data_IF_350742960457
#
_entry.id   IF_350742960457
#
_cell.length_a   1.000
_cell.length_b   1.000
_cell.length_c   1.000
_cell.angle_alpha   90.00
_cell.angle_beta   90.00
_cell.angle_gamma   90.00
#
_symmetry.space_group_name_H-M   'P 1'
#
loop_
_entity.id
_entity.type
_entity.pdbx_description
1 polymer ?
#
# COMPACT_ATOMS: atom_id res chain seq x y z
N UNK A 1 -50.80 27.86 8.78
CA UNK A 1 -50.86 26.53 9.28
C UNK A 1 -50.04 25.57 7.37
N UNK A 2 -50.63 25.50 6.10
CA UNK A 2 -50.05 24.85 5.56
C UNK A 2 -48.21 24.90 4.84
N UNK A 3 -48.51 26.27 5.15
CA UNK A 3 -46.77 26.66 4.49
C UNK A 3 -45.91 26.77 5.51
N UNK A 4 -46.56 26.24 7.55
CA UNK A 4 -46.07 26.05 8.62
C UNK A 4 -45.37 24.73 8.33
N UNK A 5 -46.39 23.62 7.80
CA UNK A 5 -46.02 22.37 7.55
C UNK A 5 -44.97 22.15 6.11
N UNK A 6 -45.28 22.72 5.38
CA UNK A 6 -43.99 22.32 3.98
C UNK A 6 -42.65 23.04 4.93
N UNK A 7 -42.71 24.48 5.68
CA UNK A 7 -41.31 24.30 5.76
C UNK A 7 -40.69 23.41 6.66
N UNK A 8 -41.49 22.87 7.61
CA UNK A 8 -41.42 21.71 8.53
C UNK A 8 -40.72 20.47 7.83
N UNK A 9 -41.50 20.25 6.34
CA UNK A 9 -41.37 18.95 5.62
C UNK A 9 -39.79 19.15 4.58
N UNK A 10 -39.73 20.48 3.90
CA UNK A 10 -38.55 20.83 3.41
C UNK A 10 -37.52 21.09 4.59
N UNK A 11 -37.19 21.34 5.78
CA UNK A 11 -35.95 20.92 6.64
C UNK A 11 -35.79 20.28 7.55
N UNK A 12 -36.74 18.65 6.93
CA UNK A 12 -36.84 17.66 7.71
C UNK A 12 -35.69 16.94 5.94
N UNK A 13 -36.53 17.09 5.00
CA UNK A 13 -35.90 16.39 3.91
C UNK A 13 -34.63 17.09 3.16
N UNK A 14 -34.31 18.34 3.91
CA UNK A 14 -33.20 18.99 3.45
C UNK A 14 -31.98 17.92 4.45
N UNK A 15 -31.92 17.99 5.67
CA UNK A 15 -31.28 16.92 6.43
C UNK A 15 -31.08 15.75 6.19
N UNK A 16 -31.84 14.95 5.73
CA UNK A 16 -31.69 13.77 5.38
C UNK A 16 -31.12 13.50 3.95
N UNK A 17 -31.28 14.65 3.38
CA UNK A 17 -30.66 14.59 1.82
C UNK A 17 -29.08 14.99 2.15
N UNK A 18 -28.61 15.36 3.09
CA UNK A 18 -27.30 16.32 3.58
C UNK A 18 -26.64 14.70 4.24
N UNK A 19 -27.33 14.26 5.29
CA UNK A 19 -26.58 13.32 6.19
C UNK A 19 -26.59 12.01 4.71
N UNK A 20 -27.43 11.44 3.77
CA UNK A 20 -27.18 10.86 2.69
C UNK A 20 -26.38 11.01 1.41
N UNK A 21 -26.01 12.54 1.47
CA UNK A 21 -24.67 12.84 0.59
C UNK A 21 -23.34 12.42 1.17
N UNK A 22 -23.34 12.87 2.82
CA UNK A 22 -22.01 12.83 3.57
C UNK A 22 -21.91 11.34 4.26
N UNK A 23 -22.65 10.65 3.69
CA UNK A 23 -22.88 8.94 4.06
C UNK A 23 -22.29 8.31 2.75
N UNK A 24 -22.56 9.22 1.90
CA UNK A 24 -22.08 8.62 0.54
C UNK A 24 -20.69 8.97 0.53
N UNK A 25 -20.30 9.96 0.41
CA UNK A 25 -18.79 10.73 0.62
C UNK A 25 -17.53 10.08 1.03
N UNK A 26 -18.39 9.37 2.46
CA UNK A 26 -17.54 8.66 3.25
C UNK A 26 -16.75 7.44 3.22
N UNK A 27 -17.91 6.37 2.77
CA UNK A 27 -17.96 5.67 2.20
C UNK A 27 -17.28 5.16 0.82
N UNK A 28 -17.32 6.12 -0.34
CA UNK A 28 -17.18 6.06 -1.47
C UNK A 28 -15.97 6.71 -1.57
N UNK A 29 -15.87 7.74 -0.73
CA UNK A 29 -14.15 8.60 -1.10
C UNK A 29 -13.50 8.74 0.00
N UNK A 30 -13.85 8.88 0.95
CA UNK A 30 -12.91 9.02 2.59
C UNK A 30 -12.42 7.77 3.23
N UNK A 31 -13.09 6.63 2.90
CA UNK A 31 -12.76 5.63 3.19
C UNK A 31 -11.36 4.82 2.72
N UNK A 32 -11.51 4.95 0.99
CA UNK A 32 -10.14 4.28 0.20
C UNK A 32 -8.99 4.83 0.31
N UNK A 33 -9.33 5.98 0.44
CA UNK A 33 -8.25 7.14 0.86
C UNK A 33 -6.83 6.97 1.79
N UNK A 34 -8.46 6.81 2.87
CA UNK A 34 -7.48 6.65 4.38
C UNK A 34 -7.19 5.04 4.74
N UNK A 35 -7.52 4.00 3.63
CA UNK A 35 -7.55 2.96 3.54
C UNK A 35 -5.68 2.22 2.84
N UNK A 36 -6.01 3.61 1.48
CA UNK A 36 -4.53 3.77 0.59
C UNK A 36 -3.54 4.39 1.69
N UNK A 37 -3.72 5.14 2.30
CA UNK A 37 -2.83 6.14 3.42
C UNK A 37 -2.31 5.27 4.34
N UNK A 38 -3.33 4.56 4.85
CA UNK A 38 -2.52 3.11 6.26
C UNK A 38 -1.56 2.28 5.28
N UNK A 39 -2.34 1.78 3.57
CA UNK A 39 -1.15 0.68 3.55
C UNK A 39 0.41 1.15 2.91
N UNK A 40 0.37 2.58 2.02
CA UNK A 40 1.39 3.49 1.78
C UNK A 40 2.33 3.33 2.87
N UNK A 41 2.01 4.02 4.41
CA UNK A 41 3.04 3.99 6.04
C UNK A 41 3.07 2.66 5.83
N UNK A 42 2.07 1.71 5.95
CA UNK A 42 2.83 0.16 6.38
C UNK A 42 4.18 -0.15 5.24
N UNK A 43 3.95 0.10 4.11
CA UNK A 43 5.21 -0.44 3.37
C UNK A 43 6.36 1.21 3.28
N UNK A 44 6.37 2.17 3.46
CA UNK A 44 7.05 3.02 4.23
C UNK A 44 7.96 2.50 5.67
N UNK A 45 6.88 2.02 6.16
CA UNK A 45 7.73 1.28 7.19
C UNK A 45 8.15 0.27 7.27
N UNK A 46 8.14 -0.70 6.97
CA UNK A 46 8.78 -1.89 6.22
C UNK A 46 9.64 -1.43 5.37
N UNK A 47 9.50 -0.82 4.58
CA UNK A 47 11.31 -0.44 4.19
C UNK A 47 12.08 -0.06 4.70
N UNK A 48 11.67 0.61 5.54
CA UNK A 48 13.20 1.29 6.79
C UNK A 48 13.57 0.04 7.41
N UNK A 49 12.80 -0.57 8.08
CA UNK A 49 12.70 -1.39 8.88
C UNK A 49 13.43 -2.92 8.54
N UNK A 50 13.18 -3.22 7.53
CA UNK A 50 13.90 -4.18 6.70
C UNK A 50 15.09 -3.84 5.80
N UNK A 51 15.50 -2.47 5.74
CA UNK A 51 16.43 -2.35 4.89
C UNK A 51 17.71 -2.72 4.82
N UNK A 52 18.24 -3.04 6.39
CA UNK A 52 19.28 -4.18 6.63
C UNK A 52 19.50 -5.59 6.12
N UNK A 53 18.09 -5.97 6.28
CA UNK A 53 17.74 -7.74 5.25
C UNK A 53 18.09 -7.53 4.07
N UNK A 54 17.91 -6.70 3.00
CA UNK A 54 17.83 -6.38 1.93
C UNK A 54 19.19 -5.81 1.30
N UNK A 55 19.56 -5.40 2.10
CA UNK A 55 20.66 -4.89 1.95
C UNK A 55 22.61 -5.40 2.11
N UNK A 56 22.01 -6.78 3.01
CA UNK A 56 22.62 -7.88 3.54
C UNK A 56 21.82 -9.22 3.35
N UNK A 57 21.68 -9.61 2.64
CA UNK A 57 20.82 -10.87 2.02
C UNK A 57 21.69 -12.02 3.06
N UNK A 58 20.87 -12.83 3.81
CA UNK A 58 21.91 -14.54 3.87
C UNK A 58 21.62 -15.24 2.95
N UNK A 59 23.19 -15.32 3.29
CA UNK A 59 24.07 -16.76 2.55
C UNK A 59 23.80 -18.04 3.19
N UNK A 60 23.16 -18.68 2.35
CA UNK A 60 22.90 -20.17 2.60
C UNK A 60 23.89 -21.06 3.61
N UNK A 61 24.90 -21.26 3.01
CA UNK A 61 26.14 -21.58 3.35
C UNK A 61 26.56 -20.85 4.80
N UNK A 62 26.41 -20.20 5.64
CA UNK A 62 27.03 -19.73 6.96
C UNK A 62 25.86 -20.82 8.14
N UNK A 63 26.82 -20.95 9.01
CA UNK A 63 26.60 -21.29 10.20
C UNK A 63 25.52 -20.57 10.59
N UNK A 64 24.62 -20.49 11.37
CA UNK A 64 23.77 -18.94 12.00
C UNK A 64 22.18 -19.49 11.76
N UNK A 65 21.41 -18.52 12.91
CA UNK A 65 20.13 -18.81 12.49
C UNK A 65 19.67 -17.21 11.57
N UNK A 66 18.98 -18.02 10.98
CA UNK A 66 18.22 -16.93 9.77
C UNK A 66 17.19 -16.56 10.17
N UNK A 67 16.97 -17.08 10.83
CA UNK A 67 14.77 -16.91 11.81
C UNK A 67 14.49 -15.18 11.20
N UNK A 68 15.13 -14.19 11.76
CA UNK A 68 15.36 -12.89 11.16
C UNK A 68 14.56 -12.46 9.99
N UNK A 69 15.75 -13.26 8.89
CA UNK A 69 15.74 -13.06 7.68
C UNK A 69 14.47 -13.38 7.19
N UNK A 70 14.00 -15.13 7.60
CA UNK A 70 12.26 -15.44 7.12
C UNK A 70 11.47 -15.11 8.21
N UNK A 71 11.76 -14.08 9.00
CA UNK A 71 10.43 -13.37 9.22
C UNK A 71 10.08 -12.04 9.21
N UNK A 72 11.41 -11.30 8.44
CA UNK A 72 11.37 -10.15 7.59
C UNK A 72 10.69 -10.16 6.25
N UNK A 73 11.32 -11.65 5.46
CA UNK A 73 10.66 -11.88 4.17
C UNK A 73 9.46 -12.31 4.21
N UNK A 74 8.69 -12.79 5.28
CA UNK A 74 7.38 -13.34 5.24
C UNK A 74 6.71 -11.92 5.39
N UNK A 75 6.91 -11.06 6.19
CA UNK A 75 6.26 -10.00 6.46
C UNK A 75 5.91 -9.12 5.58
N UNK A 76 7.57 -8.81 4.49
CA UNK A 76 7.05 -8.42 3.11
C UNK A 76 6.22 -8.95 2.22
N UNK A 77 6.30 -10.33 2.22
CA UNK A 77 5.17 -11.03 1.12
C UNK A 77 3.52 -10.60 1.48
N UNK A 78 3.58 -10.88 2.80
CA UNK A 78 2.05 -10.53 3.06
C UNK A 78 1.89 -9.21 2.66
N UNK A 79 2.63 -8.23 3.51
CA UNK A 79 2.72 -6.93 2.76
C UNK A 79 2.12 -6.68 1.26
N UNK A 80 2.79 -7.57 0.13
CA UNK A 80 2.88 -7.85 -0.94
C UNK A 80 1.41 -8.18 -1.45
N UNK A 81 0.79 -8.85 -0.95
CA UNK A 81 -0.37 -9.62 -1.29
C UNK A 81 -1.51 -9.11 -0.49
N UNK A 82 -1.30 -7.38 0.68
CA UNK A 82 -1.65 -6.80 1.01
C UNK A 82 -2.23 -5.14 -0.07
N UNK A 83 -0.97 -5.04 -1.02
CA UNK A 83 -0.87 -4.09 -2.30
C UNK A 83 -1.69 -4.77 -3.23
N UNK A 84 -1.79 -6.06 -3.23
CA UNK A 84 -2.12 -6.50 -5.04
C UNK A 84 -3.60 -6.87 -4.76
N UNK A 85 -4.01 -7.73 -3.49
CA UNK A 85 -5.55 -6.96 -3.21
C UNK A 85 -6.16 -5.61 -2.94
N UNK A 86 -6.32 -4.85 -2.20
CA UNK A 86 -5.75 -3.31 -2.67
C UNK A 86 -6.16 -2.76 -3.81
N UNK A 87 -4.92 -3.03 -4.56
CA UNK A 87 -5.10 -2.87 -6.69
C UNK A 87 -6.47 -3.63 -7.34
N UNK A 88 -7.09 -4.62 -7.26
CA UNK A 88 -8.20 -5.19 -7.02
C UNK A 88 -9.44 -4.61 -6.78
N UNK A 89 -9.39 -4.08 -5.64
CA UNK A 89 -10.67 -3.10 -5.07
C UNK A 89 -10.62 -2.21 -5.99
N UNK A 90 -10.99 -1.76 -7.20
CA UNK A 90 -11.60 -0.72 -8.04
C UNK A 90 -12.51 0.42 -7.21
N UNK A 91 -11.76 1.39 -6.76
CA UNK A 91 -12.47 2.50 -6.33
C UNK A 91 -13.52 3.14 -7.66
N UNK A 92 -14.99 3.09 -7.53
CA UNK A 92 -15.58 3.53 -8.28
C UNK A 92 -15.50 5.06 -8.79
N UNK A 93 -15.26 5.89 -7.82
CA UNK A 93 -14.99 7.51 -8.03
C UNK A 93 -14.16 7.72 -8.62
N UNK A 94 -14.36 8.93 -9.57
CA UNK A 94 -13.43 9.67 -10.12
C UNK A 94 -12.58 10.84 -9.36
N UNK A 95 -12.92 10.99 -8.20
CA UNK A 95 -12.58 11.90 -7.38
C UNK A 95 -11.07 11.06 -6.42
N UNK A 96 -11.24 9.85 -6.53
CA UNK A 96 -10.22 8.95 -6.09
C UNK A 96 -9.20 8.46 -6.68
N UNK A 97 -9.08 8.67 -8.13
CA UNK A 97 -8.69 8.45 -8.71
C UNK A 97 -6.84 9.40 -8.92
N UNK A 98 -7.07 10.53 -8.22
CA UNK A 98 -6.38 11.31 -8.29
C UNK A 98 -5.25 11.37 -7.26
N UNK A 99 -5.92 10.50 -6.07
CA UNK A 99 -5.67 10.45 -4.79
C UNK A 99 -4.79 9.08 -4.52
N UNK A 100 -5.04 8.36 -5.25
CA UNK A 100 -4.89 6.76 -5.18
C UNK A 100 -3.80 6.31 -6.91
N UNK A 101 -2.95 5.75 -6.58
CA UNK A 101 -2.07 5.29 -7.64
C UNK A 101 -3.07 4.25 -8.76
N UNK A 102 -2.72 4.23 -10.05
CA UNK A 102 -3.14 3.46 -10.85
C UNK A 102 -3.35 1.56 -10.58
N UNK A 103 -3.96 0.93 -10.66
CA UNK A 103 -4.16 -0.47 -10.54
C UNK A 103 -2.82 -0.80 -11.07
N UNK A 104 -2.27 -0.38 -12.36
CA UNK A 104 -1.20 -0.98 -12.81
C UNK A 104 0.09 -0.45 -11.93
N UNK A 105 0.23 0.61 -11.49
CA UNK A 105 1.34 1.38 -10.65
C UNK A 105 1.62 0.47 -9.38
N UNK A 106 0.06 -0.17 -8.72
CA UNK A 106 -0.14 -1.18 -7.21
C UNK A 106 0.63 -2.13 -7.88
N UNK A 107 0.21 -2.60 -8.60
CA UNK A 107 0.24 -4.60 -9.01
C UNK A 107 2.36 -4.19 -9.44
N UNK A 108 2.59 -3.14 -9.71
CA UNK A 108 4.29 -3.24 -10.07
C UNK A 108 4.52 -3.00 -8.38
N UNK A 109 4.33 -2.24 -7.58
CA UNK A 109 4.71 -1.99 -6.60
C UNK A 109 4.68 -3.45 -5.90
N UNK A 110 3.73 -4.39 -5.77
CA UNK A 110 2.84 -5.64 -5.17
C UNK A 110 4.47 -6.30 -5.81
N UNK A 111 4.60 -6.31 -7.25
CA UNK A 111 5.91 -7.42 -7.64
C UNK A 111 7.13 -6.98 -7.09
N UNK A 112 7.30 -5.61 -7.11
CA UNK A 112 8.66 -5.55 -6.52
C UNK A 112 8.81 -6.14 -4.96
N UNK A 113 8.00 -5.64 -4.12
CA UNK A 113 7.88 -5.85 -2.82
C UNK A 113 8.14 -7.35 -2.54
N UNK A 114 7.69 -8.50 -3.17
CA UNK A 114 7.74 -9.52 -3.79
C UNK A 114 8.96 -10.27 -4.13
N UNK A 115 9.73 -9.72 -5.14
CA UNK A 115 10.91 -9.91 -5.32
C UNK A 115 11.78 -9.54 -4.50
N UNK A 116 11.49 -7.85 -3.40
CA UNK A 116 12.29 -7.94 -2.30
C UNK A 116 12.48 -9.28 -1.26
N UNK A 117 11.06 -9.08 -1.13
CA UNK A 117 10.78 -10.59 -0.01
C UNK A 117 12.11 -11.59 -0.61
N UNK A 118 11.95 -11.98 -1.65
CA UNK A 118 12.94 -13.32 -2.20
C UNK A 118 14.73 -13.18 -2.39
N UNK A 119 14.64 -11.75 -2.19
CA UNK A 119 16.14 -11.71 -2.12
C UNK A 119 16.70 -11.36 -1.22
N UNK A 120 15.98 -11.38 0.19
CA UNK A 120 16.93 -11.72 1.12
C UNK A 120 17.49 -12.94 1.44
N UNK A 121 17.45 -14.11 0.64
CA UNK A 121 17.68 -15.10 0.52
C UNK A 121 18.96 -15.33 -0.37
N UNK A 122 20.15 -15.80 -0.78
CA UNK A 122 20.88 -15.78 -1.52
C UNK A 122 21.84 -17.28 -1.27
N UNK A 123 22.04 -17.60 -2.68
CA UNK A 123 23.12 -19.00 -2.60
C UNK A 123 24.69 -17.86 -2.40
N UNK A 124 25.36 -18.67 -2.24
CA UNK A 124 26.93 -18.36 -2.28
C UNK A 124 27.34 -18.14 -3.73
N UNK A 125 27.02 -19.21 -4.54
CA UNK A 125 26.90 -18.52 -6.04
C UNK A 125 26.73 -17.92 -7.23
N UNK A 126 26.02 -16.73 -6.59
CA UNK A 126 25.18 -15.78 -7.00
C UNK A 126 26.02 -14.80 -7.53
N UNK A 127 26.27 -14.73 -8.90
CA UNK A 127 26.90 -13.78 -9.32
C UNK A 127 26.24 -12.45 -8.77
N UNK A 128 27.12 -10.98 -8.93
CA UNK A 128 26.50 -9.93 -8.44
C UNK A 128 25.58 -9.27 -8.95
N UNK A 129 24.88 -9.61 -10.27
CA UNK A 129 24.19 -8.84 -10.93
C UNK A 129 22.16 -9.35 -10.45
N UNK A 130 22.57 -9.99 -8.87
CA UNK A 130 21.18 -9.92 -8.39
C UNK A 130 21.00 -9.07 -7.33
N UNK A 131 22.47 -8.32 -6.70
CA UNK A 131 22.49 -7.40 -5.42
C UNK A 131 22.47 -6.32 -6.42
N UNK A 132 22.52 -5.33 -7.48
CA UNK A 132 22.72 -4.74 -8.09
C UNK A 132 21.18 -4.65 -8.62
N UNK A 133 20.33 -5.21 -9.12
CA UNK A 133 18.66 -5.12 -9.46
C UNK A 133 17.94 -4.86 -7.42
N UNK A 134 18.48 -5.61 -6.57
CA UNK A 134 17.81 -5.75 -5.40
C UNK A 134 17.72 -4.06 -4.92
N UNK A 135 18.77 -3.33 -5.07
CA UNK A 135 18.96 -1.87 -4.27
C UNK A 135 18.00 -0.77 -4.87
N UNK A 136 17.31 -1.16 -6.09
CA UNK A 136 16.43 -0.24 -7.09
C UNK A 136 14.97 -0.84 -6.62
N UNK A 137 14.45 -2.01 -6.04
CA UNK A 137 13.02 -2.18 -5.67
C UNK A 137 12.74 -1.16 -5.10
N UNK A 138 13.33 -1.02 -3.69
CA UNK A 138 13.03 0.26 -2.92
C UNK A 138 12.38 1.56 -3.49
N UNK A 139 12.95 1.81 -4.29
CA UNK A 139 12.98 3.24 -4.92
C UNK A 139 11.87 3.13 -5.81
N UNK A 140 11.68 1.99 -6.88
CA UNK A 140 10.98 1.58 -7.34
C UNK A 140 9.52 1.69 -6.76
N UNK A 141 9.46 0.90 -5.79
CA UNK A 141 8.58 0.72 -5.18
C UNK A 141 7.66 2.04 -4.61
N UNK A 142 8.66 3.08 -3.90
CA UNK A 142 8.37 3.93 -3.19
C UNK A 142 8.04 5.28 -4.62
N UNK A 143 8.48 5.03 -5.86
CA UNK A 143 7.79 6.00 -6.91
C UNK A 143 6.21 5.34 -7.34
N UNK A 144 6.50 4.01 -7.27
CA UNK A 144 4.76 3.73 -7.89
C UNK A 144 3.93 3.35 -6.62
N UNK A 145 4.11 3.92 -5.24
CA UNK A 145 3.47 3.92 -4.29
C UNK A 145 3.26 5.80 -4.03
N UNK A 146 3.83 6.33 -4.75
CA UNK A 146 3.42 8.14 -4.45
C UNK A 146 4.76 8.18 -2.64
N UNK A 147 5.28 7.43 -2.57
CA UNK A 147 6.09 7.47 -1.55
C UNK A 147 7.55 8.63 -1.43
N UNK A 148 7.49 10.00 -0.64
CA UNK A 148 8.22 10.91 -1.19
C UNK A 148 9.78 10.68 -0.29
N UNK A 149 10.86 10.53 -1.22
CA UNK A 149 11.91 10.57 -0.33
C UNK A 149 12.08 11.76 0.57
N UNK A 150 12.19 11.65 1.70
CA UNK A 150 12.52 12.86 2.69
C UNK A 150 13.85 12.13 3.17
N UNK A 151 14.51 12.88 2.51
CA UNK A 151 16.57 12.92 2.68
C UNK A 151 16.59 13.69 3.60
#
# INVERSE_FOLDING_TARGET
MIEQVIGMILTVASGVLVYVISQWFTEFVARPIQAYKGLKAKVAKLLILHACYYSNPWIYDTDGDSSAWKAASIEIRELSAEVAAFAELKPFHPLVFYAIPTQKRLGEASKYLMGLSNSFFTTGSGEGRCIDRVVEYPDIIRKNMGISHRT
#
